data_IF_418129632858
#
_entry.id   IF_418129632858
#
_cell.length_a   1.000
_cell.length_b   1.000
_cell.length_c   1.000
_cell.angle_alpha   90.00
_cell.angle_beta   90.00
_cell.angle_gamma   90.00
#
_symmetry.space_group_name_H-M   'P 1'
#
loop_
_entity.id
_entity.type
_entity.pdbx_description
1 polymer ?
#
# COMPACT_ATOMS: atom_id res chain seq x y z
N UNK A 1 -11.30 -4.38 0.09
CA UNK A 1 -11.39 -2.96 -0.65
C UNK A 1 -11.57 -1.20 -0.04
N UNK A 2 -10.90 -0.68 -0.20
CA UNK A 2 -11.60 0.77 0.70
C UNK A 2 -13.04 1.09 0.32
N UNK A 3 -13.49 1.48 1.68
CA UNK A 3 -14.99 2.20 0.89
C UNK A 3 -15.16 3.72 2.29
N UNK A 4 -15.53 4.69 1.94
CA UNK A 4 -16.05 5.22 2.97
C UNK A 4 -17.09 5.67 2.65
N UNK A 5 -17.84 5.69 4.14
CA UNK A 5 -19.47 6.54 3.95
C UNK A 5 -19.60 7.86 4.85
N UNK A 6 -20.60 8.89 3.88
CA UNK A 6 -21.04 9.65 4.47
C UNK A 6 -21.62 9.73 5.57
N UNK A 7 -21.42 10.48 6.64
CA UNK A 7 -22.04 10.70 8.09
C UNK A 7 -22.58 12.04 8.10
N UNK A 8 -21.99 12.80 7.33
CA UNK A 8 -23.11 14.36 7.52
C UNK A 8 -22.04 15.27 6.35
N UNK A 9 -21.98 16.37 6.63
CA UNK A 9 -21.91 18.21 5.73
C UNK A 9 -20.30 17.87 5.78
N UNK A 10 -19.42 16.69 4.93
CA UNK A 10 -17.72 17.01 5.30
C UNK A 10 -18.16 17.01 3.52
N UNK A 11 -17.47 18.40 3.08
CA UNK A 11 -16.62 18.67 1.90
C UNK A 11 -16.09 17.69 1.41
N UNK A 12 -16.96 17.25 -0.03
CA UNK A 12 -16.53 16.10 -1.08
C UNK A 12 -15.21 16.48 -1.12
N UNK A 13 -14.36 17.48 -1.11
CA UNK A 13 -12.71 17.32 -1.58
C UNK A 13 -12.23 16.55 -0.51
N UNK A 14 -12.26 16.98 0.91
CA UNK A 14 -11.49 16.18 1.74
C UNK A 14 -12.27 14.86 2.26
N UNK A 15 -13.15 14.28 1.20
CA UNK A 15 -13.05 12.93 1.45
C UNK A 15 -12.70 12.02 0.09
N UNK A 16 -12.63 12.98 -1.11
CA UNK A 16 -11.28 12.50 -1.85
C UNK A 16 -10.35 11.85 -1.78
N UNK A 17 -9.83 13.70 -0.95
CA UNK A 17 -8.21 12.81 -0.25
C UNK A 17 -8.76 11.65 0.88
N UNK A 18 -8.88 11.64 1.48
CA UNK A 18 -9.33 10.31 2.55
C UNK A 18 -9.29 9.23 1.55
N UNK A 19 -10.28 8.96 0.68
CA UNK A 19 -10.01 7.77 -0.07
C UNK A 19 -9.04 8.03 -1.10
N UNK A 20 -8.03 8.53 -1.78
CA UNK A 20 -7.14 8.25 -2.22
C UNK A 20 -5.75 7.85 -1.12
N UNK A 21 -5.82 8.39 -0.16
CA UNK A 21 -4.64 7.93 1.06
C UNK A 21 -5.32 6.37 1.64
N UNK A 22 -6.57 5.91 1.71
CA UNK A 22 -6.88 5.47 1.78
C UNK A 22 -6.74 4.06 0.76
N UNK A 23 -6.65 4.37 -0.81
CA UNK A 23 -6.77 3.80 -1.96
C UNK A 23 -4.98 3.30 -1.12
N UNK A 24 -4.08 4.22 -1.44
CA UNK A 24 -2.27 4.73 -0.97
C UNK A 24 -2.08 3.35 -0.17
N UNK A 25 -2.86 3.42 1.05
CA UNK A 25 -2.03 2.41 2.20
C UNK A 25 -2.95 1.51 2.13
N UNK A 26 -4.20 0.99 1.75
CA UNK A 26 -4.22 -0.05 1.16
C UNK A 26 -3.29 -0.80 0.46
N UNK A 27 -2.54 -0.19 -0.37
CA UNK A 27 -1.82 -0.92 -1.22
C UNK A 27 -2.57 -1.31 -2.85
N UNK A 28 -3.51 -0.84 -3.41
CA UNK A 28 -4.31 -2.03 -3.94
C UNK A 28 -3.57 -1.15 -5.53
N UNK A 29 -2.97 -0.66 -5.51
CA UNK A 29 -2.57 -0.05 -6.92
C UNK A 29 -1.21 -1.14 -7.26
N UNK A 30 -0.12 -0.98 -5.92
CA UNK A 30 0.74 -1.95 -5.77
C UNK A 30 0.53 -3.46 -6.20
N UNK A 31 -0.60 -4.10 -5.83
CA UNK A 31 -1.40 -5.60 -6.24
C UNK A 31 -1.44 -5.44 -7.61
N UNK A 32 -2.31 -4.50 -8.23
CA UNK A 32 -2.64 -4.69 -9.66
C UNK A 32 -1.74 -4.96 -10.30
N UNK A 33 -0.06 -3.81 -9.92
CA UNK A 33 0.73 -4.07 -11.11
C UNK A 33 1.74 -5.39 -10.67
N UNK A 34 1.61 -5.74 -9.73
CA UNK A 34 2.09 -7.44 -9.69
C UNK A 34 1.11 -8.35 -10.13
N UNK A 35 0.12 -8.46 -10.44
CA UNK A 35 -1.17 -9.30 -11.48
C UNK A 35 -0.87 -8.85 -12.71
N UNK A 36 -0.37 -7.92 -13.24
CA UNK A 36 -0.19 -7.61 -14.92
C UNK A 36 0.44 -8.55 -15.41
N UNK A 37 1.61 -9.46 -15.00
CA UNK A 37 2.87 -9.88 -15.31
C UNK A 37 2.46 -11.71 -14.74
N UNK A 38 2.73 -12.65 -15.60
CA UNK A 38 3.34 -13.46 -14.65
C UNK A 38 4.55 -14.08 -14.00
N UNK A 39 4.69 -13.55 -13.18
CA UNK A 39 6.10 -13.78 -12.09
C UNK A 39 6.06 -15.40 -11.77
N UNK A 40 7.36 -15.64 -12.24
CA UNK A 40 7.92 -17.51 -11.58
C UNK A 40 7.88 -17.57 -10.48
N UNK A 41 7.44 -18.18 -9.90
CA UNK A 41 7.63 -18.56 -8.17
C UNK A 41 8.56 -18.47 -7.25
N UNK A 42 9.61 -18.70 -8.05
CA UNK A 42 10.58 -18.39 -7.15
C UNK A 42 11.50 -16.72 -7.42
N UNK A 43 10.50 -15.85 -8.16
CA UNK A 43 11.22 -14.32 -8.36
C UNK A 43 10.17 -13.98 -7.44
N UNK A 44 9.00 -14.20 -7.15
CA UNK A 44 8.06 -14.06 -6.55
C UNK A 44 8.46 -14.16 -4.95
N UNK A 45 9.23 -14.93 -5.07
CA UNK A 45 9.85 -15.85 -3.07
C UNK A 45 10.90 -15.10 -2.67
N UNK A 46 11.71 -14.17 -3.97
CA UNK A 46 12.99 -13.62 -3.91
C UNK A 46 12.37 -11.96 -3.67
N UNK A 47 11.63 -11.62 -4.36
CA UNK A 47 10.79 -10.02 -4.40
C UNK A 47 10.36 -9.58 -2.68
N UNK A 48 9.40 -11.03 -2.53
CA UNK A 48 9.17 -11.23 -0.67
C UNK A 48 9.95 -11.25 0.00
N UNK A 49 11.17 -11.87 0.28
CA UNK A 49 12.30 -11.10 0.93
C UNK A 49 13.13 -10.22 0.96
N UNK A 50 13.27 -9.56 -0.31
CA UNK A 50 13.96 -8.31 -0.62
C UNK A 50 12.71 -7.41 -0.06
N UNK A 51 12.16 -7.41 -0.23
CA UNK A 51 10.55 -6.31 0.87
C UNK A 51 10.74 -6.42 2.29
N UNK A 52 10.62 -7.34 2.62
CA UNK A 52 10.66 -7.55 3.54
C UNK A 52 12.10 -7.23 4.61
N UNK A 53 12.97 -7.25 4.04
CA UNK A 53 14.25 -6.65 4.38
C UNK A 53 14.50 -5.29 4.17
N UNK A 54 13.98 -4.60 3.53
CA UNK A 54 13.99 -3.09 3.22
C UNK A 54 12.93 -2.41 4.30
N UNK A 55 11.86 -3.36 4.55
CA UNK A 55 11.36 -2.70 5.77
C UNK A 55 11.83 -2.96 7.05
N UNK A 56 12.45 -3.86 7.57
CA UNK A 56 12.66 -4.04 8.67
C UNK A 56 14.27 -2.90 9.13
N UNK A 57 14.77 -3.05 7.84
CA UNK A 57 15.96 -1.40 7.29
C UNK A 57 15.31 -0.50 7.91
N UNK A 58 14.15 0.24 6.75
CA UNK A 58 13.50 1.10 7.25
C UNK A 58 13.04 0.87 8.91
N UNK A 59 12.19 0.25 9.42
CA UNK A 59 12.08 0.38 10.88
C UNK A 59 13.11 0.70 11.82
N UNK A 60 14.83 0.26 11.68
CA UNK A 60 15.36 0.24 12.75
C UNK A 60 16.03 1.57 12.22
N UNK A 61 15.86 2.44 11.15
CA UNK A 61 16.18 3.87 10.86
C UNK A 61 15.17 4.52 11.30
N UNK A 62 14.08 3.97 11.66
CA UNK A 62 13.06 5.08 12.53
C UNK A 62 13.15 4.95 14.04
N UNK A 63 13.65 3.90 14.98
CA UNK A 63 14.06 3.46 16.22
C UNK A 63 14.94 4.42 17.02
N UNK A 64 16.26 4.49 15.54
CA UNK A 64 17.00 4.87 15.98
C UNK A 64 17.58 6.50 15.98
N UNK A 65 16.33 7.32 15.93
CA UNK A 65 15.99 8.61 15.15
C UNK A 65 14.96 9.10 16.63
#
# INVERSE_FOLDING_TARGET
MPGIFLRGEEPIELMLRKFKKQIENAGVMADVRKGESYEKPSVRRKRKAAAARKRAAKRIRRMGA
#
